data_IF_223148497013
#
_entry.id   IF_223148497013
#
_cell.length_a   1.000
_cell.length_b   1.000
_cell.length_c   1.000
_cell.angle_alpha   90.00
_cell.angle_beta   90.00
_cell.angle_gamma   90.00
#
_symmetry.space_group_name_H-M   'P 1'
#
loop_
_entity.id
_entity.type
_entity.pdbx_description
1 polymer ?
#
# COMPACT_ATOMS: atom_id res chain seq x y z
N UNK A 1 15.39 -7.03 -1.42
CA UNK A 1 16.06 -5.53 -1.37
C UNK A 1 15.68 -4.77 -2.38
N UNK A 2 15.28 -3.74 -3.13
CA UNK A 2 14.51 -3.08 -3.78
C UNK A 2 15.38 -3.03 -5.42
N UNK A 3 16.82 -2.91 -5.05
CA UNK A 3 18.13 -2.92 -6.26
C UNK A 3 18.23 -4.45 -7.02
N UNK A 4 17.78 -5.54 -6.44
CA UNK A 4 17.98 -7.06 -6.67
C UNK A 4 16.57 -7.20 -7.72
N UNK A 5 15.88 -6.37 -7.78
CA UNK A 5 14.68 -6.76 -8.72
C UNK A 5 14.57 -7.24 -9.68
N UNK A 6 14.56 -7.88 -10.53
CA UNK A 6 14.51 -8.60 -11.68
C UNK A 6 13.58 -7.74 -13.26
N UNK A 7 12.67 -7.18 -12.90
CA UNK A 7 11.94 -6.52 -13.80
C UNK A 7 12.62 -5.69 -14.82
N UNK A 8 12.50 -6.20 -16.08
CA UNK A 8 13.40 -5.88 -17.40
C UNK A 8 13.04 -4.33 -17.41
N UNK A 9 11.96 -3.31 -16.93
CA UNK A 9 11.75 -2.03 -17.29
C UNK A 9 12.65 -1.26 -15.87
N UNK A 10 12.95 -1.88 -15.12
CA UNK A 10 13.57 -1.72 -13.71
C UNK A 10 12.43 -0.69 -12.98
N UNK A 11 12.81 -0.07 -11.76
CA UNK A 11 11.89 0.16 -10.62
C UNK A 11 12.50 1.68 -10.45
N UNK A 12 11.27 2.56 -10.27
CA UNK A 12 11.40 3.48 -9.80
C UNK A 12 10.97 3.64 -8.52
N UNK A 13 11.57 4.18 -7.39
CA UNK A 13 11.00 3.99 -5.93
C UNK A 13 10.80 5.45 -5.56
N UNK A 14 9.87 5.65 -4.77
CA UNK A 14 9.17 6.76 -4.45
C UNK A 14 8.95 6.72 -2.86
N UNK A 15 9.87 7.32 -2.05
CA UNK A 15 10.23 7.18 -0.63
C UNK A 15 9.46 8.83 0.00
N UNK A 16 7.86 8.06 0.60
CA UNK A 16 7.42 9.25 1.18
C UNK A 16 8.01 9.19 3.10
N UNK A 17 8.40 10.49 3.47
CA UNK A 17 8.59 10.79 4.26
C UNK A 17 7.86 11.33 5.50
N UNK A 18 7.29 11.06 6.30
CA UNK A 18 5.89 11.96 7.28
C UNK A 18 6.74 12.75 8.38
N UNK A 19 8.07 13.04 8.42
CA UNK A 19 8.94 13.51 9.39
C UNK A 19 10.32 14.57 8.92
N UNK A 20 9.47 15.36 8.34
CA UNK A 20 10.16 16.57 7.96
C UNK A 20 11.59 16.49 8.12
N UNK A 21 11.84 16.47 9.49
CA UNK A 21 13.05 16.64 10.25
C UNK A 21 14.31 15.76 9.69
N UNK A 22 13.59 14.33 9.34
CA UNK A 22 14.41 13.29 8.90
C UNK A 22 14.65 13.83 7.49
N UNK A 23 14.47 14.29 6.71
CA UNK A 23 14.75 14.75 5.12
C UNK A 23 15.97 14.82 4.36
N UNK A 24 17.12 15.17 5.16
CA UNK A 24 18.08 15.51 4.98
C UNK A 24 19.08 14.43 5.02
N UNK A 25 18.79 13.65 6.15
CA UNK A 25 19.18 12.51 6.51
C UNK A 25 18.91 11.13 5.02
N UNK A 26 17.49 11.24 5.07
CA UNK A 26 17.38 10.35 3.75
C UNK A 26 18.11 10.61 2.14
N UNK A 27 17.53 12.06 1.92
CA UNK A 27 18.75 12.57 0.96
C UNK A 27 19.73 12.23 0.81
N UNK A 28 20.94 12.31 2.06
CA UNK A 28 22.10 11.67 2.20
C UNK A 28 22.57 10.35 1.73
N UNK A 29 21.76 9.14 2.48
CA UNK A 29 21.51 8.19 2.11
C UNK A 29 21.81 7.47 0.56
N UNK A 30 20.42 8.39 -0.18
CA UNK A 30 20.03 8.47 -1.55
C UNK A 30 21.48 8.63 -2.37
N UNK A 31 21.56 9.65 -2.52
CA UNK A 31 23.16 10.09 -2.83
C UNK A 31 24.13 9.59 -2.54
N UNK A 32 24.33 8.84 -1.48
CA UNK A 32 25.28 7.94 -1.03
C UNK A 32 25.21 6.89 -1.94
N UNK A 33 24.02 6.21 -2.05
CA UNK A 33 23.89 4.96 -2.80
C UNK A 33 24.50 4.69 -3.95
N UNK A 34 24.65 3.67 -4.51
CA UNK A 34 25.38 3.25 -5.80
C UNK A 34 24.25 2.12 -6.41
N UNK A 35 23.30 2.32 -7.22
CA UNK A 35 22.28 1.11 -7.35
C UNK A 35 23.63 0.50 -8.50
N UNK A 36 23.16 -0.86 -8.46
CA UNK A 36 24.04 -2.07 -9.10
C UNK A 36 22.86 -2.85 -9.92
N UNK A 37 21.54 -2.79 -9.68
CA UNK A 37 20.77 -3.88 -10.30
C UNK A 37 19.49 -3.25 -10.55
N UNK A 38 18.61 -3.53 -10.63
CA UNK A 38 17.20 -3.02 -10.88
C UNK A 38 16.09 -1.86 -10.77
N UNK A 39 17.35 -1.11 -9.81
CA UNK A 39 16.76 0.05 -9.30
C UNK A 39 17.32 1.04 -10.28
N UNK A 40 16.67 2.22 -10.85
CA UNK A 40 16.74 3.17 -12.05
C UNK A 40 16.72 4.45 -11.52
N UNK A 41 15.52 4.23 -10.20
CA UNK A 41 15.57 6.04 -9.89
C UNK A 41 14.63 5.78 -8.16
N UNK A 42 15.42 6.19 -7.64
CA UNK A 42 15.00 6.83 -6.13
C UNK A 42 14.69 8.15 -5.66
N UNK A 43 13.34 8.59 -5.58
CA UNK A 43 12.85 9.93 -5.35
C UNK A 43 12.42 9.75 -3.91
N UNK A 44 13.10 11.19 -2.90
CA UNK A 44 12.40 11.65 -1.56
C UNK A 44 11.17 12.66 -2.13
N UNK A 45 10.00 12.04 -1.85
CA UNK A 45 8.84 12.46 -1.57
C UNK A 45 8.66 13.81 -0.67
N UNK A 46 8.36 14.58 -0.82
CA UNK A 46 9.14 16.01 0.61
C UNK A 46 7.23 16.94 0.68
N UNK A 47 6.78 16.54 1.51
CA UNK A 47 5.89 17.19 2.33
C UNK A 47 6.17 18.25 3.63
N UNK A 48 5.03 19.27 3.76
CA UNK A 48 5.08 19.62 4.60
C UNK A 48 4.56 19.21 5.34
N UNK A 49 3.88 18.30 5.52
CA UNK A 49 2.53 17.84 6.67
C UNK A 49 2.71 16.46 6.99
N UNK A 50 2.84 16.40 7.88
CA UNK A 50 2.68 14.55 8.09
C UNK A 50 1.06 14.07 8.15
N UNK A 51 1.14 13.53 6.73
CA UNK A 51 -0.15 12.90 6.36
C UNK A 51 -0.71 11.40 6.39
N UNK A 52 -0.16 10.69 7.58
CA UNK A 52 0.44 9.42 8.17
C UNK A 52 0.07 8.32 6.77
N UNK A 53 -0.33 7.12 6.73
CA UNK A 53 -0.17 5.94 6.07
C UNK A 53 -1.28 6.53 5.06
N UNK A 54 -1.91 6.97 4.88
CA UNK A 54 -2.77 7.65 3.63
C UNK A 54 -1.92 8.14 2.60
N UNK A 55 -0.77 8.70 2.96
CA UNK A 55 -0.24 9.71 2.29
C UNK A 55 0.78 8.84 0.92
N UNK A 56 0.48 7.47 0.99
CA UNK A 56 0.91 7.14 -0.08
C UNK A 56 -0.09 6.94 -1.19
N UNK A 57 -1.40 6.85 -0.98
CA UNK A 57 -2.08 7.40 -2.15
C UNK A 57 -2.42 8.33 -2.93
N UNK A 58 -2.36 9.49 -2.00
CA UNK A 58 -2.52 10.85 -2.65
C UNK A 58 -0.39 10.85 -3.74
N UNK A 59 0.18 9.66 -3.60
CA UNK A 59 1.30 9.89 -4.45
C UNK A 59 0.86 9.06 -5.67
N UNK A 60 -0.07 7.79 -5.25
CA UNK A 60 -0.44 6.83 -5.93
C UNK A 60 -1.04 7.95 -7.23
N UNK A 61 -2.23 8.87 -6.42
CA UNK A 61 -2.89 9.58 -7.11
C UNK A 61 -2.62 10.56 -8.64
N UNK A 62 -0.99 10.81 -7.93
CA UNK A 62 -0.36 11.81 -8.72
C UNK A 62 -0.09 11.29 -9.92
N UNK A 63 1.25 9.87 -9.47
CA UNK A 63 1.24 9.12 -10.66
C UNK A 63 -0.07 8.67 -11.85
N UNK A 64 -1.23 8.35 -10.93
CA UNK A 64 -2.47 8.07 -12.11
C UNK A 64 -2.62 9.18 -12.69
N UNK A 65 -2.43 10.43 -12.56
CA UNK A 65 -2.97 11.20 -13.47
C UNK A 65 -1.97 11.88 -14.57
N UNK A 66 -0.47 11.55 -14.36
CA UNK A 66 0.93 12.12 -15.25
C UNK A 66 1.21 10.64 -15.69
N UNK A 67 1.15 9.70 -15.25
CA UNK A 67 1.30 8.54 -16.45
C UNK A 67 0.37 7.88 -16.57
N UNK A 68 -0.91 8.16 -16.84
CA UNK A 68 -1.93 7.80 -17.92
C UNK A 68 -2.53 6.18 -16.76
N UNK A 69 -2.66 6.08 -15.43
CA UNK A 69 -3.04 5.29 -14.77
C UNK A 69 -1.89 3.77 -14.57
N UNK A 70 -1.05 3.88 -14.66
CA UNK A 70 0.01 2.76 -14.52
C UNK A 70 -0.63 2.01 -13.57
N UNK A 71 0.11 0.70 -13.26
CA UNK A 71 0.21 -0.18 -12.00
C UNK A 71 1.16 0.40 -11.31
N UNK A 72 0.84 0.63 -10.10
CA UNK A 72 1.29 1.02 -8.73
C UNK A 72 1.76 -0.19 -7.72
N UNK A 73 2.61 -0.23 -7.24
CA UNK A 73 3.70 -1.11 -5.87
C UNK A 73 3.48 -0.34 -4.77
N UNK A 74 2.82 -0.47 -3.68
CA UNK A 74 3.00 -0.10 -2.13
C UNK A 74 3.44 -0.98 -1.85
N UNK A 75 4.55 -0.59 -1.01
CA UNK A 75 5.63 -1.16 0.22
C UNK A 75 5.63 -0.69 1.25
N UNK A 76 5.86 -1.49 2.36
CA UNK A 76 6.31 -0.50 4.03
C UNK A 76 7.44 -0.94 3.96
N UNK A 77 8.19 0.28 4.66
CA UNK A 77 9.69 0.26 4.92
C UNK A 77 10.11 -0.49 5.84
N UNK A 78 9.47 -1.84 6.52
CA UNK A 78 9.85 -2.44 7.24
C UNK A 78 9.36 -4.26 6.83
N UNK A 79 9.27 -4.05 5.40
CA UNK A 79 9.47 -5.17 3.87
C UNK A 79 10.24 -5.44 3.47
N UNK A 80 10.92 -6.65 3.55
CA UNK A 80 11.75 -7.64 2.76
C UNK A 80 11.29 -8.06 2.10
N UNK A 81 11.13 -7.91 0.37
CA UNK A 81 10.97 -8.53 -0.63
C UNK A 81 12.02 -9.32 -1.41
N UNK A 82 11.55 -10.56 -2.26
CA UNK A 82 11.92 -11.29 -2.99
C UNK A 82 12.45 -10.62 -4.27
N UNK A 83 13.71 -11.46 -4.98
CA UNK A 83 14.07 -10.46 -5.87
C UNK A 83 12.81 -10.22 -7.30
N UNK A 84 11.83 -11.37 -7.64
CA UNK A 84 11.22 -11.79 -8.25
C UNK A 84 9.66 -10.99 -7.83
N UNK A 85 9.32 -10.01 -6.88
CA UNK A 85 8.37 -9.15 -6.28
C UNK A 85 7.84 -8.31 -7.00
N UNK A 86 8.47 -7.59 -8.00
CA UNK A 86 7.87 -6.43 -9.00
C UNK A 86 7.51 -7.47 -9.88
N UNK A 87 8.16 -8.09 -10.58
CA UNK A 87 7.50 -8.91 -11.77
C UNK A 87 6.28 -9.68 -11.84
N UNK A 88 6.51 -10.44 -10.32
CA UNK A 88 5.36 -11.06 -9.90
C UNK A 88 3.92 -9.98 -9.61
N UNK A 89 4.27 -8.86 -9.01
CA UNK A 89 3.55 -7.91 -8.84
C UNK A 89 2.46 -7.51 -9.79
N UNK A 90 3.45 -7.14 -10.66
CA UNK A 90 2.97 -6.12 -12.04
C UNK A 90 2.65 -7.53 -13.25
N UNK A 91 2.60 -8.50 -13.20
CA UNK A 91 2.08 -9.83 -13.75
C UNK A 91 0.14 -9.70 -13.28
N UNK A 92 0.39 -9.53 -11.75
CA UNK A 92 -0.75 -9.76 -11.37
C UNK A 92 -1.58 -8.43 -10.49
N UNK A 93 -1.38 -7.37 -11.54
CA UNK A 93 -2.09 -6.20 -11.71
C UNK A 93 -3.00 -6.26 -12.81
N UNK A 94 -4.34 -6.06 -12.37
CA UNK A 94 -5.76 -6.39 -13.53
C UNK A 94 -6.52 -5.13 -13.00
N UNK A 95 -6.92 -4.89 -14.56
CA UNK A 95 -8.15 -3.69 -14.20
C UNK A 95 -8.92 -4.20 -13.70
N UNK A 96 -9.59 -3.04 -12.63
CA UNK A 96 -10.52 -3.22 -11.69
C UNK A 96 -10.31 -4.56 -10.26
N UNK A 97 -8.99 -4.38 -10.13
CA UNK A 97 -8.55 -5.45 -9.07
C UNK A 97 -7.10 -4.59 -7.97
N UNK A 98 -7.65 -4.82 -6.97
CA UNK A 98 -6.19 -4.37 -5.66
C UNK A 98 -5.65 -6.12 -5.66
N UNK A 99 -4.52 -6.04 -5.45
CA UNK A 99 -4.13 -7.57 -5.20
C UNK A 99 -2.83 -7.20 -4.17
N UNK A 100 -2.95 -8.00 -3.17
CA UNK A 100 -2.36 -7.26 -1.95
C UNK A 100 -1.60 -9.06 -1.40
N UNK A 101 -0.47 -8.76 -0.81
CA UNK A 101 0.37 -9.35 0.27
C UNK A 101 -0.31 -9.39 1.32
N UNK A 102 -0.74 -9.01 2.01
CA UNK A 102 -1.52 -8.79 3.05
C UNK A 102 -2.91 -8.91 2.74
N UNK A 103 -3.48 -10.42 2.95
CA UNK A 103 -5.05 -10.38 2.41
C UNK A 103 -5.94 -11.30 3.35
N UNK A 104 -7.41 -10.86 3.78
CA UNK A 104 -7.85 -11.50 4.51
C UNK A 104 -8.93 -12.03 4.21
N UNK A 105 -9.82 -13.33 4.77
CA UNK A 105 -10.92 -13.28 4.34
C UNK A 105 -11.92 -12.88 5.76
N UNK A 106 -12.80 -12.10 5.28
CA UNK A 106 -13.51 -11.71 6.72
C UNK A 106 -14.70 -12.00 6.81
N UNK A 107 -15.44 -11.54 8.47
CA UNK A 107 -16.61 -12.07 8.71
C UNK A 107 -17.37 -10.87 9.26
N UNK A 108 -18.56 -10.78 9.80
CA UNK A 108 -18.75 -9.65 10.67
C UNK A 108 -18.16 -8.53 11.71
N UNK A 109 -17.35 -9.42 12.08
CA UNK A 109 -16.02 -8.90 13.16
C UNK A 109 -15.04 -8.87 12.86
N UNK A 110 -14.22 -7.37 12.60
CA UNK A 110 -12.77 -7.20 12.09
C UNK A 110 -12.22 -8.05 12.42
N UNK A 111 -11.75 -8.85 14.04
CA UNK A 111 -11.34 -9.29 14.10
C UNK A 111 -10.77 -11.08 14.33
N UNK A 112 -12.48 -11.39 13.74
CA UNK A 112 -12.58 -12.75 13.33
C UNK A 112 -12.67 -12.90 11.96
N UNK A 113 -10.88 -12.80 11.79
CA UNK A 113 -10.71 -12.67 10.13
C UNK A 113 -9.76 -13.92 9.71
N UNK A 114 -9.56 -14.38 8.63
CA UNK A 114 -8.59 -15.52 8.29
C UNK A 114 -7.52 -15.12 7.20
N UNK A 115 -6.91 -15.19 7.17
CA UNK A 115 -5.26 -15.09 6.26
C UNK A 115 -5.97 -15.87 5.16
N UNK A 116 -5.94 -15.41 3.62
CA UNK A 116 -6.38 -15.73 2.81
C UNK A 116 -5.56 -16.46 1.81
N UNK A 117 -6.16 -17.22 0.92
CA UNK A 117 -5.01 -17.69 0.09
C UNK A 117 -5.20 -16.96 -1.36
N UNK A 118 -4.07 -17.60 -2.38
CA UNK A 118 -4.63 -17.44 -3.50
C UNK A 118 -5.74 -18.03 -4.47
N UNK A 119 -6.77 -17.04 -4.66
CA UNK A 119 -8.14 -17.54 -5.29
C UNK A 119 -9.58 -17.82 -4.69
N UNK A 120 -8.82 -17.33 -3.18
CA UNK A 120 -10.04 -16.96 -2.32
C UNK A 120 -10.83 -16.14 -2.33
N UNK A 121 -11.51 -15.74 -1.72
CA UNK A 121 -12.80 -14.33 -1.36
C UNK A 121 -12.45 -13.74 -1.14
N UNK A 122 -12.20 -12.33 -1.38
CA UNK A 122 -11.09 -11.01 -0.04
C UNK A 122 -12.02 -10.26 0.20
N UNK A 123 -12.26 -9.80 1.47
CA UNK A 123 -12.99 -8.67 2.19
C UNK A 123 -12.03 -8.02 2.49
N UNK A 124 -10.67 -7.68 2.61
CA UNK A 124 -10.14 -7.09 3.41
C UNK A 124 -8.86 -7.19 2.65
N UNK A 125 -8.19 -6.04 2.46
CA UNK A 125 -6.48 -5.92 2.29
C UNK A 125 -5.92 -5.11 3.05
N UNK A 126 -4.60 -4.87 3.22
CA UNK A 126 -3.47 -4.52 3.87
C UNK A 126 -2.51 -3.45 2.31
N UNK A 127 -2.27 -2.44 2.39
CA UNK A 127 -1.57 -1.48 1.27
C UNK A 127 -0.10 -1.99 1.24
N UNK A 128 0.41 -2.76 2.49
CA UNK A 128 1.94 -3.00 2.15
C UNK A 128 2.16 -3.95 1.47
N UNK A 129 3.03 -3.98 0.61
CA UNK A 129 2.82 -5.40 -0.50
C UNK A 129 1.94 -5.39 -1.17
N UNK A 130 0.72 -4.04 -2.21
CA UNK A 130 0.05 -4.14 -2.74
C UNK A 130 0.59 -3.78 -4.12
N UNK A 131 0.13 -4.39 -5.19
CA UNK A 131 -0.07 -3.61 -6.81
C UNK A 131 -1.95 -3.08 -6.93
N UNK A 132 -1.76 -2.10 -7.21
CA UNK A 132 -2.89 -1.77 -7.83
C UNK A 132 -2.83 -1.09 -9.27
N UNK A 133 -4.23 -1.27 -9.62
CA UNK A 133 -4.62 -0.89 -10.23
C UNK A 133 -4.70 0.97 -10.38
N UNK A 134 -4.25 2.08 -10.30
CA UNK A 134 -4.11 3.08 -9.84
C UNK A 134 -5.78 3.88 -9.98
N UNK A 135 -6.34 3.53 -11.46
CA UNK A 135 -7.53 4.42 -11.55
C UNK A 135 -8.91 4.65 -10.60
N UNK A 136 -8.19 3.58 -9.32
CA UNK A 136 -9.30 3.94 -8.30
C UNK A 136 -8.97 5.18 -7.92
N UNK A 137 -7.25 5.64 -7.60
CA UNK A 137 -7.26 6.99 -6.94
C UNK A 137 -7.90 8.12 -7.17
N UNK A 138 -7.85 8.34 -8.84
CA UNK A 138 -8.56 9.46 -9.81
C UNK A 138 -9.76 9.91 -9.01
N UNK A 139 -10.18 8.96 -8.38
CA UNK A 139 -11.58 9.20 -7.63
C UNK A 139 -11.46 10.00 -6.69
N UNK A 140 -11.98 11.53 -6.35
CA UNK A 140 -11.89 12.35 -5.45
C UNK A 140 -12.21 11.97 -3.94
N UNK A 141 -13.36 11.06 -4.42
CA UNK A 141 -14.25 10.47 -2.86
C UNK A 141 -13.15 9.71 -2.29
N UNK A 142 -11.95 8.66 -2.24
CA UNK A 142 -11.13 7.81 -1.70
C UNK A 142 -10.72 8.91 -0.94
N UNK A 143 -10.51 10.41 -0.76
CA UNK A 143 -9.95 11.06 -0.25
C UNK A 143 -10.46 12.19 0.24
N UNK A 144 -11.89 12.10 0.29
CA UNK A 144 -12.90 13.13 0.94
C UNK A 144 -14.30 12.49 1.67
N UNK A 145 -14.22 11.15 1.26
CA UNK A 145 -15.16 10.74 2.78
C UNK A 145 -14.80 10.12 3.39
N UNK A 146 -13.45 9.65 3.72
CA UNK A 146 -12.85 9.17 4.49
C UNK A 146 -13.09 10.13 5.93
N UNK A 147 -13.98 9.34 7.24
CA UNK A 147 -14.01 10.40 8.05
C UNK A 147 -13.01 10.72 8.77
N UNK A 148 -12.98 11.96 9.38
CA UNK A 148 -11.26 12.49 9.64
C UNK A 148 -10.71 11.65 10.99
N UNK A 149 -11.68 11.00 11.83
CA UNK A 149 -11.36 10.43 12.96
C UNK A 149 -10.73 8.65 12.51
N UNK A 150 -11.00 8.39 11.64
CA UNK A 150 -10.37 7.10 10.41
C UNK A 150 -9.69 6.88 9.84
N UNK A 151 -8.83 9.01 9.21
CA UNK A 151 -7.96 8.82 8.51
C UNK A 151 -6.48 7.82 8.49
N UNK A 152 -6.22 7.63 9.77
CA UNK A 152 -5.09 6.05 9.53
C UNK A 152 -4.92 5.20 9.39
N UNK A 153 -6.59 4.69 9.39
CA UNK A 153 -7.46 3.32 8.78
C UNK A 153 -7.14 3.21 7.65
N UNK A 154 -6.13 3.35 6.29
CA UNK A 154 -6.78 3.45 5.47
C UNK A 154 -6.30 2.41 4.79
N UNK A 155 -5.76 0.60 5.29
CA UNK A 155 -6.43 -0.54 4.98
C UNK A 155 -7.54 -0.99 4.80
N UNK A 156 -8.56 -0.64 6.29
CA UNK A 156 -9.80 -0.94 5.95
C UNK A 156 -10.88 0.39 5.30
N UNK A 157 -10.16 1.17 5.03
CA UNK A 157 -11.14 2.36 4.03
C UNK A 157 -10.66 1.77 2.71
N UNK A 158 -9.42 1.02 2.02
CA UNK A 158 -9.18 1.04 0.98
C UNK A 158 -9.73 -0.16 0.45
N UNK A 159 -10.04 -0.92 1.01
CA UNK A 159 -11.01 -2.46 1.12
C UNK A 159 -12.72 -2.23 0.95
N UNK A 160 -12.71 -1.13 1.85
CA UNK A 160 -14.22 -0.93 1.37
C UNK A 160 -14.69 0.17 0.38
N UNK A 161 -13.80 0.69 0.33
CA UNK A 161 -13.90 2.20 -0.96
C UNK A 161 -14.31 1.25 -2.32
N UNK A 162 -12.60 0.62 -2.96
CA UNK A 162 -13.09 -0.52 -3.41
C UNK A 162 -13.61 -1.32 -3.93
N UNK A 163 -14.46 -2.00 -2.76
CA UNK A 163 -15.40 -2.83 -3.03
C UNK A 163 -16.84 -2.16 -3.38
N UNK A 164 -17.12 -1.32 -2.76
CA UNK A 164 -17.68 -0.07 -3.23
C UNK A 164 -17.96 0.37 -4.47
N UNK A 165 -17.03 1.03 -4.82
CA UNK A 165 -16.57 1.36 -6.57
C UNK A 165 -16.60 -0.03 -7.89
N UNK A 166 -16.85 -1.01 -7.16
CA UNK A 166 -16.76 -2.55 -7.70
C UNK A 166 -15.73 -2.95 -8.39
N UNK A 167 -14.61 -2.60 -7.75
CA UNK A 167 -13.60 -3.63 -7.59
C UNK A 167 -12.99 -4.56 -6.68
N UNK A 168 -12.34 -5.96 -7.21
CA UNK A 168 -12.43 -7.06 -6.65
C UNK A 168 -10.76 -7.20 -5.90
N UNK A 169 -11.00 -7.58 -4.74
CA UNK A 169 -10.03 -7.32 -3.75
C UNK A 169 -9.30 -9.23 -4.18
N UNK A 170 -7.64 -8.82 -4.07
CA UNK A 170 -7.45 -10.23 -4.66
C UNK A 170 -6.35 -10.61 -3.63
N UNK A 171 -5.55 -11.77 -2.77
CA UNK A 171 -4.35 -12.15 -2.56
C UNK A 171 -3.05 -12.40 -4.00
N UNK A 172 -2.06 -11.85 -3.21
CA UNK A 172 -1.17 -11.29 -4.54
C UNK A 172 -0.08 -12.89 -4.29
N UNK A 173 0.26 -13.76 -4.72
CA UNK A 173 1.59 -14.73 -4.79
C UNK A 173 2.79 -14.84 -4.65
N UNK A 174 2.95 -13.95 -3.27
CA UNK A 174 4.59 -13.19 -3.18
C UNK A 174 4.88 -13.72 -2.11
N UNK A 175 5.83 -13.73 -1.15
CA UNK A 175 6.66 -13.88 0.13
C UNK A 175 7.24 -12.36 0.48
N UNK A 176 7.25 -11.88 1.65
CA UNK A 176 7.24 -10.81 2.12
C UNK A 176 7.69 -10.94 3.57
N UNK A 177 8.70 -10.91 3.86
CA UNK A 177 8.95 -10.81 4.98
C UNK A 177 9.03 -9.49 5.94
N UNK A 178 9.02 -9.39 7.51
CA UNK A 178 9.27 -8.24 8.23
C UNK A 178 10.21 -8.16 8.77
N UNK A 179 11.05 -7.05 8.32
CA UNK A 179 12.50 -6.73 9.39
C UNK A 179 12.14 -5.92 10.83
N UNK A 180 11.19 -5.43 10.82
CA UNK A 180 10.99 -4.90 12.73
C UNK A 180 9.37 -5.17 13.07
N UNK A 181 9.64 -6.36 13.93
CA UNK A 181 8.25 -6.59 14.50
C UNK A 181 7.83 -5.52 15.73
N UNK A 182 8.45 -4.87 15.90
CA UNK A 182 8.66 -4.13 17.46
C UNK A 182 7.90 -3.51 17.88
N UNK A 183 8.23 -2.25 16.87
CA UNK A 183 7.37 -1.02 16.61
C UNK A 183 5.57 -0.40 15.64
N UNK A 184 5.13 -1.73 15.70
CA UNK A 184 4.07 -1.66 14.88
C UNK A 184 2.94 -1.23 16.01
N UNK A 185 2.25 -0.34 15.33
CA UNK A 185 1.06 0.53 15.78
C UNK A 185 -0.44 -0.35 16.15
N UNK A 186 0.35 -1.85 16.30
CA UNK A 186 -1.03 -2.72 16.58
C UNK A 186 -1.93 -2.50 17.81
N UNK A 187 -1.23 -2.52 18.89
CA UNK A 187 -1.76 -2.15 19.66
C UNK A 187 -2.59 -1.25 20.37
N UNK A 188 -2.56 -0.02 20.08
CA UNK A 188 -3.33 1.38 20.27
C UNK A 188 -4.27 1.35 19.41
N UNK A 189 -5.03 1.07 18.23
CA UNK A 189 -5.45 0.80 17.52
C UNK A 189 -6.76 -0.19 17.13
N UNK A 190 -6.74 -1.07 18.26
CA UNK A 190 -7.86 -2.43 18.52
C UNK A 190 -9.04 -1.91 18.24
N UNK A 191 -9.43 -0.96 19.29
CA UNK A 191 -10.88 -0.69 19.35
C UNK A 191 -11.51 0.05 18.32
N UNK A 192 -10.28 1.04 17.83
CA UNK A 192 -11.09 1.81 16.52
C UNK A 192 -10.89 1.05 15.24
N UNK A 193 -10.16 0.18 15.00
CA UNK A 193 -10.71 -0.80 14.02
C UNK A 193 -12.10 -1.27 14.01
N UNK A 194 -12.33 -2.13 15.11
CA UNK A 194 -13.15 -2.54 15.38
C UNK A 194 -14.24 -1.46 14.59
N UNK A 195 -14.63 -0.02 15.67
CA UNK A 195 -15.20 0.48 15.31
C UNK A 195 -15.64 0.93 14.19
N UNK A 196 -14.26 1.65 13.19
CA UNK A 196 -14.55 1.72 12.14
C UNK A 196 -15.38 0.25 10.81
N UNK A 197 -15.10 -0.70 10.75
CA UNK A 197 -15.21 -1.68 10.47
C UNK A 197 -16.76 -1.73 10.76
N UNK A 198 -17.01 -1.96 11.63
CA UNK A 198 -18.73 -1.59 12.43
C UNK A 198 -19.73 0.28 11.36
N UNK A 199 -18.76 0.89 11.50
CA UNK A 199 -19.42 2.35 11.18
C UNK A 199 -19.41 2.05 9.56
N UNK A 200 -18.49 1.43 8.64
CA UNK A 200 -19.17 1.46 7.50
C UNK A 200 -20.05 -0.13 6.84
N UNK A 201 -20.50 -0.91 7.83
CA UNK A 201 -21.53 -1.73 7.61
C UNK A 201 -22.66 -1.41 7.72
N UNK A 202 -22.48 -0.25 8.86
CA UNK A 202 -23.74 0.52 9.32
C UNK A 202 -24.88 1.76 7.74
N UNK A 203 -24.08 1.56 6.57
CA UNK A 203 -24.55 2.39 5.74
C UNK A 203 -24.66 1.18 4.64
#
# INVERSE_FOLDING_TARGET
>A
MMDAQDFPGGVRLFLWNNNRANHGIYEKAIESYRANGGLREVNLVKSPYNLGSIARFYWVRKLARTLDAPPVIVLDDDQDVRNDFVSVAIASCKRRTLTAWWAWRMTDVYWERTEAQVGDSIGHIGPGGMVADSALFLDSDFFTQIPDRFGLLDDIWLSHFAVQKGYTLAKLPVDIDFVMHETNQFFYQHDTKSEFYAYLKGF
#
